data_IF_451872460891
#
_entry.id   IF_451872460891
#
_cell.length_a   1.000
_cell.length_b   1.000
_cell.length_c   1.000
_cell.angle_alpha   90.00
_cell.angle_beta   90.00
_cell.angle_gamma   90.00
#
_symmetry.space_group_name_H-M   'P 1'
#
loop_
_entity.id
_entity.type
_entity.pdbx_description
1 polymer ?
#
# COMPACT_ATOMS: atom_id res chain seq x y z
N UNK A 1 -0.96 3.61 -6.69
CA UNK A 1 -0.87 5.06 -6.63
C UNK A 1 -0.26 6.43 -6.97
N UNK A 2 -1.36 7.01 -7.05
CA UNK A 2 -2.43 8.38 -7.98
C UNK A 2 -1.25 9.07 -7.90
N UNK A 3 -0.56 9.34 -9.46
CA UNK A 3 0.32 9.88 -9.67
C UNK A 3 0.15 11.58 -10.41
N UNK A 4 -1.40 11.96 -10.27
CA UNK A 4 -1.58 13.48 -10.39
C UNK A 4 -1.01 14.52 -9.22
N UNK A 5 -0.84 15.73 -10.40
CA UNK A 5 0.00 16.27 -8.59
C UNK A 5 -1.13 16.74 -7.59
N UNK A 6 -2.78 17.33 -8.15
CA UNK A 6 -3.84 17.40 -7.71
C UNK A 6 -5.03 16.36 -7.98
N UNK A 7 -5.49 16.12 -6.30
CA UNK A 7 -6.87 15.64 -6.09
C UNK A 7 -7.62 16.48 -6.83
N UNK A 8 -8.61 16.10 -8.01
CA UNK A 8 -10.06 16.89 -8.38
C UNK A 8 -10.45 16.57 -7.60
N UNK A 9 -11.63 17.97 -7.36
CA UNK A 9 -13.08 18.14 -6.39
C UNK A 9 -13.84 16.73 -6.82
N UNK A 10 -14.18 16.27 -7.83
CA UNK A 10 -14.59 15.66 -7.94
C UNK A 10 -14.20 13.74 -7.42
N UNK A 11 -13.09 13.28 -7.38
CA UNK A 11 -12.31 12.64 -6.59
C UNK A 11 -12.69 12.78 -5.29
N UNK A 12 -12.04 13.77 -4.75
CA UNK A 12 -12.23 14.14 -3.10
C UNK A 12 -13.54 13.85 -2.47
N UNK A 13 -14.80 14.09 -3.58
CA UNK A 13 -16.35 14.15 -2.85
C UNK A 13 -16.33 12.95 -2.91
N UNK A 14 -15.91 12.12 -3.86
CA UNK A 14 -16.31 10.54 -4.29
C UNK A 14 -15.87 9.60 -3.49
N UNK A 15 -14.46 10.39 -2.09
CA UNK A 15 -14.13 9.49 -1.23
C UNK A 15 -14.55 9.60 -0.28
N UNK A 16 -15.19 11.40 -0.17
CA UNK A 16 -15.66 11.54 1.37
C UNK A 16 -16.74 12.07 1.78
N UNK A 17 -17.23 12.47 0.05
CA UNK A 17 -18.87 13.06 0.14
C UNK A 17 -19.56 12.88 0.99
N UNK A 18 -19.70 11.42 0.51
CA UNK A 18 -21.11 10.88 1.43
C UNK A 18 -21.16 11.38 3.03
N UNK A 19 -20.09 11.86 3.73
CA UNK A 19 -20.38 12.18 5.14
C UNK A 19 -20.83 13.28 4.88
N UNK A 20 -21.10 14.15 3.97
CA UNK A 20 -20.92 15.71 3.84
C UNK A 20 -23.01 15.85 4.08
N UNK A 21 -23.89 14.46 4.12
CA UNK A 21 -24.75 14.32 3.92
C UNK A 21 -25.05 14.11 5.47
N UNK A 22 -24.58 13.28 5.99
CA UNK A 22 -25.21 13.32 8.08
C UNK A 22 -24.55 14.31 8.42
N UNK A 23 -23.34 14.62 7.86
CA UNK A 23 -23.32 15.99 8.83
C UNK A 23 -24.04 17.45 8.72
N UNK A 24 -24.66 17.32 7.66
CA UNK A 24 -25.82 18.33 7.09
C UNK A 24 -27.14 18.30 8.04
N UNK A 25 -27.72 17.01 7.58
CA UNK A 25 -28.61 16.25 8.98
C UNK A 25 -28.27 16.59 10.09
N UNK A 26 -27.29 16.46 10.55
CA UNK A 26 -27.03 16.73 12.33
C UNK A 26 -26.89 18.05 12.64
N UNK A 27 -26.25 19.27 11.52
CA UNK A 27 -26.23 20.59 11.92
C UNK A 27 -27.44 21.25 11.62
N UNK A 28 -27.85 21.04 10.87
CA UNK A 28 -29.48 21.48 10.50
C UNK A 28 -30.42 21.02 11.95
N UNK A 29 -30.42 19.57 12.52
CA UNK A 29 -31.31 19.26 13.52
C UNK A 29 -30.96 19.92 14.73
N UNK A 30 -29.44 20.51 14.90
CA UNK A 30 -28.99 20.89 16.23
C UNK A 30 -29.56 22.31 16.35
N UNK A 31 -29.21 23.16 15.10
CA UNK A 31 -29.56 24.08 14.42
C UNK A 31 -31.18 24.82 14.92
N UNK A 32 -32.21 23.80 14.18
CA UNK A 32 -33.36 23.95 14.53
C UNK A 32 -33.93 23.41 15.84
N UNK A 33 -33.31 22.45 16.21
CA UNK A 33 -33.58 22.15 18.22
C UNK A 33 -33.33 23.27 18.61
N UNK A 34 -31.98 24.37 18.83
CA UNK A 34 -31.57 25.41 19.37
C UNK A 34 -32.80 26.57 19.09
N UNK A 35 -33.11 26.75 17.76
CA UNK A 35 -34.19 28.09 17.23
C UNK A 35 -35.59 27.63 17.56
N UNK A 36 -35.91 26.56 17.52
CA UNK A 36 -37.56 26.10 18.47
C UNK A 36 -37.60 25.77 19.60
N UNK A 37 -36.44 25.01 20.30
CA UNK A 37 -36.99 24.47 21.39
C UNK A 37 -36.43 25.93 22.40
N UNK A 38 -37.00 26.53 22.93
CA UNK A 38 -36.89 27.66 23.83
C UNK A 38 -35.58 26.85 25.27
N UNK A 39 -34.93 26.19 25.15
CA UNK A 39 -33.72 25.65 25.99
C UNK A 39 -32.35 26.35 26.02
N UNK A 40 -32.76 27.54 26.72
CA UNK A 40 -31.90 28.24 27.16
C UNK A 40 -30.49 27.92 27.56
N UNK A 41 -31.13 26.39 28.33
CA UNK A 41 -29.58 25.91 29.20
C UNK A 41 -28.54 24.49 27.92
N UNK A 42 -29.28 24.67 26.91
CA UNK A 42 -28.45 23.94 26.22
C UNK A 42 -27.23 25.10 25.44
N UNK A 43 -26.49 26.03 26.04
CA UNK A 43 -25.90 27.06 25.70
C UNK A 43 -24.61 25.88 25.82
N UNK A 44 -23.73 25.61 25.21
CA UNK A 44 -22.65 24.69 24.93
C UNK A 44 -21.63 26.13 24.94
N UNK A 45 -20.45 26.82 25.65
CA UNK A 45 -19.69 27.31 25.67
C UNK A 45 -18.64 27.21 24.38
N UNK A 46 -18.28 27.82 24.09
CA UNK A 46 -17.32 27.37 22.76
C UNK A 46 -15.83 27.16 22.75
N UNK A 47 -15.13 27.66 23.98
CA UNK A 47 -13.95 27.15 24.37
C UNK A 47 -13.51 26.00 24.92
N UNK A 48 -14.39 25.46 25.27
CA UNK A 48 -14.41 23.88 25.32
C UNK A 48 -14.10 23.07 24.46
N UNK A 49 -15.36 23.20 23.88
CA UNK A 49 -15.48 22.43 22.48
C UNK A 49 -13.76 23.01 21.45
N UNK A 50 -13.26 23.96 20.93
CA UNK A 50 -12.64 24.67 20.80
C UNK A 50 -11.58 23.93 20.93
N UNK A 51 -10.84 24.18 22.30
CA UNK A 51 -10.15 23.17 23.04
C UNK A 51 -9.84 21.81 22.71
N UNK A 52 -11.03 21.13 22.81
CA UNK A 52 -11.36 19.76 22.49
C UNK A 52 -10.44 19.56 20.77
N UNK A 53 -11.05 20.70 19.60
CA UNK A 53 -11.30 20.33 18.44
C UNK A 53 -9.77 20.44 18.54
N UNK A 54 -8.90 21.34 18.85
CA UNK A 54 -7.43 21.71 18.93
C UNK A 54 -6.62 20.26 19.35
N UNK A 55 -7.02 19.71 20.63
CA UNK A 55 -6.53 18.17 21.13
C UNK A 55 -6.66 17.17 20.07
N UNK A 56 -7.75 17.04 19.55
CA UNK A 56 -8.25 16.28 18.21
C UNK A 56 -7.03 16.25 17.11
N UNK A 57 -7.26 17.10 16.55
CA UNK A 57 -6.37 18.02 15.25
C UNK A 57 -4.92 17.42 15.58
N UNK A 58 -4.40 17.82 17.37
CA UNK A 58 -3.23 16.94 17.29
C UNK A 58 -3.08 15.65 16.98
N UNK A 59 -3.90 15.77 18.11
CA UNK A 59 -3.30 13.38 18.25
C UNK A 59 -3.73 13.00 16.79
N UNK A 60 -4.49 13.58 15.74
CA UNK A 60 -5.11 12.84 14.26
C UNK A 60 -4.06 13.43 13.92
N UNK A 61 -3.30 14.72 13.56
CA UNK A 61 -2.05 14.69 12.92
C UNK A 61 -1.07 14.03 13.21
N UNK A 62 -0.59 13.67 14.65
CA UNK A 62 0.22 12.46 15.22
C UNK A 62 0.13 11.03 14.57
N UNK A 63 -1.25 10.81 14.58
CA UNK A 63 -1.58 9.80 14.00
C UNK A 63 -1.39 9.65 12.07
N UNK A 64 -1.22 10.54 11.78
CA UNK A 64 -1.31 10.73 10.43
C UNK A 64 0.02 10.57 10.27
N UNK A 65 0.94 11.15 10.75
CA UNK A 65 2.53 11.01 10.48
C UNK A 65 2.90 9.95 10.60
N UNK A 66 2.53 9.02 11.45
CA UNK A 66 2.98 7.79 11.82
C UNK A 66 2.44 6.52 10.71
N UNK A 67 1.18 6.72 10.01
CA UNK A 67 0.43 6.46 8.93
C UNK A 67 1.19 6.68 7.75
N UNK A 68 1.80 7.82 7.51
CA UNK A 68 2.46 8.28 6.43
C UNK A 68 3.84 7.81 6.52
N UNK A 69 4.20 7.29 7.47
CA UNK A 69 5.90 6.84 8.03
C UNK A 69 5.71 5.47 7.02
N UNK A 70 4.91 4.35 7.57
CA UNK A 70 4.26 3.31 7.04
C UNK A 70 4.42 3.04 5.99
N UNK A 71 3.90 3.96 5.04
CA UNK A 71 3.55 3.96 3.53
C UNK A 71 4.92 4.00 2.78
N UNK A 72 5.79 4.94 3.59
CA UNK A 72 6.76 6.13 2.95
C UNK A 72 7.68 4.62 3.05
N UNK A 73 7.95 3.84 4.13
CA UNK A 73 8.82 2.72 4.62
C UNK A 73 8.30 1.73 3.76
N UNK A 74 7.04 1.29 3.46
CA UNK A 74 6.74 0.11 2.58
C UNK A 74 7.29 0.82 0.84
N UNK A 75 7.35 1.96 0.65
CA UNK A 75 7.91 2.59 -0.60
C UNK A 75 9.31 2.62 -0.81
N UNK A 76 10.19 2.35 0.10
CA UNK A 76 11.81 2.59 0.46
C UNK A 76 12.01 0.80 0.28
N UNK A 77 11.36 0.26 1.07
CA UNK A 77 11.44 -1.34 0.59
C UNK A 77 10.98 -1.86 -0.48
N UNK A 78 10.27 -1.38 -1.34
CA UNK A 78 9.75 -1.84 -2.62
C UNK A 78 11.45 -1.05 -3.98
N UNK A 79 11.56 0.31 -3.17
CA UNK A 79 12.82 0.28 -4.08
C UNK A 79 14.10 0.05 -3.94
N UNK A 80 14.13 -0.28 -2.54
CA UNK A 80 15.64 -1.43 -2.51
C UNK A 80 15.32 -2.52 -3.20
N UNK A 81 14.18 -3.58 -2.70
CA UNK A 81 13.88 -4.27 -3.85
C UNK A 81 14.30 -4.35 -5.21
N UNK A 82 13.97 -2.77 -5.78
CA UNK A 82 14.20 -2.89 -7.15
C UNK A 82 15.75 -2.70 -7.49
N UNK A 83 16.43 -2.09 -6.61
CA UNK A 83 17.71 -1.78 -6.49
C UNK A 83 18.80 -3.29 -6.75
N UNK A 84 18.46 -4.35 -5.51
CA UNK A 84 18.95 -5.48 -5.00
C UNK A 84 18.89 -6.30 -6.10
N UNK A 85 17.18 -6.61 -6.94
CA UNK A 85 17.29 -6.76 -8.15
C UNK A 85 17.99 -6.72 -9.62
N UNK A 86 17.97 -5.42 -10.09
CA UNK A 86 19.30 -4.85 -10.74
C UNK A 86 20.60 -5.68 -10.38
N UNK A 87 21.48 -5.59 -9.18
CA UNK A 87 22.03 -6.25 -8.44
C UNK A 87 22.37 -7.58 -9.08
N UNK A 88 21.18 -8.35 -8.60
CA UNK A 88 21.01 -9.99 -8.95
C UNK A 88 21.21 -9.95 -10.71
N UNK A 89 20.50 -9.47 -11.26
CA UNK A 89 20.64 -9.67 -12.81
C UNK A 89 22.05 -9.18 -13.30
N UNK A 90 22.61 -8.64 -12.78
CA UNK A 90 24.10 -7.50 -13.54
C UNK A 90 25.23 -9.03 -12.96
N UNK A 91 25.09 -9.44 -11.53
CA UNK A 91 25.84 -10.34 -11.05
C UNK A 91 26.05 -11.83 -11.62
N UNK A 92 24.65 -12.27 -11.39
CA UNK A 92 24.03 -13.74 -12.10
C UNK A 92 24.44 -13.66 -13.35
N UNK A 93 24.32 -12.63 -14.33
CA UNK A 93 24.90 -12.79 -15.68
C UNK A 93 26.07 -13.10 -15.95
N UNK A 94 27.29 -12.05 -15.45
CA UNK A 94 28.38 -11.98 -15.07
C UNK A 94 29.20 -12.81 -15.15
N UNK A 95 29.01 -13.26 -13.49
CA UNK A 95 29.40 -14.00 -12.30
C UNK A 95 29.30 -15.63 -12.80
N UNK A 96 28.67 -16.11 -13.11
CA UNK A 96 28.07 -17.67 -14.25
C UNK A 96 29.28 -17.78 -15.17
N UNK A 97 30.09 -18.01 -15.19
CA UNK A 97 30.95 -18.48 -16.53
C UNK A 97 32.19 -19.92 -16.37
N UNK A 98 32.22 -20.52 -17.63
CA UNK A 98 33.35 -21.37 -17.23
C UNK A 98 35.05 -21.39 -16.90
N UNK A 99 35.00 -19.72 -15.77
CA UNK A 99 36.82 -19.44 -15.72
C UNK A 99 36.98 -20.22 -14.51
N UNK A 100 36.50 -20.99 -13.88
CA UNK A 100 36.92 -21.73 -13.02
C UNK A 100 37.01 -23.70 -12.84
N UNK A 101 36.13 -24.22 -14.01
CA UNK A 101 35.78 -25.29 -13.93
C UNK A 101 36.52 -25.81 -15.33
N UNK A 102 36.40 -27.31 -14.99
CA UNK A 102 37.67 -28.35 -15.75
C UNK A 102 36.54 -28.33 -17.07
N UNK A 103 35.20 -28.79 -16.72
CA UNK A 103 34.30 -29.31 -17.61
C UNK A 103 33.40 -28.02 -18.63
N UNK A 104 34.31 -27.51 -19.05
CA UNK A 104 33.26 -26.44 -20.16
C UNK A 104 31.69 -26.48 -20.18
N UNK A 105 31.19 -25.45 -20.31
CA UNK A 105 29.55 -25.78 -20.53
C UNK A 105 29.73 -25.00 -21.94
N UNK A 106 28.67 -25.51 -22.33
CA UNK A 106 28.49 -24.78 -24.01
C UNK A 106 27.95 -23.08 -23.32
N UNK A 107 27.42 -21.90 -24.31
CA UNK A 107 27.22 -20.62 -24.16
C UNK A 107 25.69 -20.49 -24.26
N UNK A 108 24.99 -21.68 -24.73
CA UNK A 108 23.69 -21.92 -24.81
C UNK A 108 23.12 -22.74 -23.11
N UNK A 109 23.83 -23.48 -22.62
CA UNK A 109 24.08 -24.32 -20.96
C UNK A 109 24.00 -22.56 -20.49
N UNK A 110 24.91 -21.94 -20.20
CA UNK A 110 25.22 -21.42 -19.33
C UNK A 110 24.30 -19.80 -18.94
N UNK A 111 23.69 -19.86 -21.20
CA UNK A 111 22.68 -18.82 -20.81
C UNK A 111 21.18 -19.44 -20.31
N UNK A 112 21.20 -20.58 -20.16
CA UNK A 112 19.79 -21.73 -19.63
C UNK A 112 20.19 -20.97 -17.60
N UNK A 113 21.06 -21.49 -17.50
CA UNK A 113 21.16 -20.96 -16.04
C UNK A 113 20.89 -19.97 -15.82
N UNK A 114 21.76 -18.68 -16.45
CA UNK A 114 21.25 -17.64 -16.14
C UNK A 114 20.45 -16.89 -16.40
N UNK A 115 19.27 -17.49 -17.28
CA UNK A 115 17.88 -17.21 -17.61
C UNK A 115 17.14 -18.06 -16.10
N UNK A 116 17.96 -19.27 -15.58
CA UNK A 116 17.22 -19.90 -14.42
C UNK A 116 16.62 -19.53 -13.64
N UNK A 117 18.18 -18.83 -13.14
CA UNK A 117 17.88 -17.31 -11.71
C UNK A 117 17.43 -16.14 -12.03
N UNK A 118 17.45 -15.42 -13.69
CA UNK A 118 16.86 -14.31 -13.47
C UNK A 118 15.16 -14.56 -13.32
N UNK A 119 14.96 -15.30 -14.03
CA UNK A 119 13.32 -15.87 -13.84
C UNK A 119 12.86 -16.60 -12.68
N UNK A 120 13.65 -17.02 -12.13
CA UNK A 120 13.32 -17.76 -10.50
C UNK A 120 12.84 -16.37 -10.00
N UNK A 121 14.07 -15.41 -9.94
CA UNK A 121 14.12 -14.02 -9.48
C UNK A 121 12.93 -13.05 -9.62
N UNK A 122 12.38 -13.16 -11.12
CA UNK A 122 11.18 -12.49 -11.22
C UNK A 122 9.86 -13.17 -10.75
N UNK A 123 9.85 -14.41 -10.51
CA UNK A 123 8.85 -15.32 -10.02
C UNK A 123 8.64 -15.26 -8.74
N UNK A 124 9.95 -15.04 -7.56
CA UNK A 124 9.71 -14.11 -6.44
C UNK A 124 9.01 -13.20 -6.18
N UNK A 125 9.19 -12.49 -7.10
CA UNK A 125 8.60 -11.05 -7.08
C UNK A 125 7.11 -10.95 -7.18
N UNK A 126 6.59 -11.51 -8.27
CA UNK A 126 5.28 -11.77 -8.32
C UNK A 126 4.45 -12.75 -7.23
N UNK A 127 5.38 -13.74 -6.56
CA UNK A 127 4.72 -14.41 -5.39
C UNK A 127 4.87 -13.29 -4.22
N UNK A 128 5.57 -12.64 -4.19
CA UNK A 128 5.54 -11.40 -3.15
C UNK A 128 4.52 -10.73 -3.29
N UNK A 129 4.54 -10.19 -3.87
CA UNK A 129 3.11 -9.49 -4.16
C UNK A 129 2.06 -9.73 -3.93
N UNK A 130 1.86 -11.12 -4.44
CA UNK A 130 0.36 -11.99 -4.41
C UNK A 130 1.01 -11.93 -3.02
N UNK A 131 1.37 -12.51 -2.24
CA UNK A 131 1.50 -12.82 -0.54
C UNK A 131 1.27 -11.46 -0.19
N UNK A 132 1.82 -10.30 -0.44
CA UNK A 132 1.51 -8.71 0.24
C UNK A 132 -0.16 -8.48 0.11
N UNK A 133 -0.62 -8.83 -1.15
CA UNK A 133 -1.99 -8.17 -1.13
C UNK A 133 -2.81 -9.62 -0.40
N UNK A 134 -2.84 -10.60 -0.35
CA UNK A 134 -3.84 -11.39 1.08
C UNK A 134 -4.38 -10.71 1.76
N UNK A 135 -5.68 -10.56 2.14
CA UNK A 135 -6.43 -9.56 2.89
C UNK A 135 -5.75 -10.03 4.46
N UNK A 136 -6.00 -9.05 5.83
CA UNK A 136 -5.68 -9.09 6.93
C UNK A 136 -7.41 -9.02 7.32
N UNK A 137 -7.40 -9.30 8.71
CA UNK A 137 -8.51 -9.43 9.40
C UNK A 137 -8.73 -7.80 9.55
N UNK A 138 -7.93 -7.13 9.91
CA UNK A 138 -7.92 -5.45 10.36
C UNK A 138 -8.10 -4.37 9.10
N UNK A 139 -7.28 -5.01 7.74
CA UNK A 139 -8.01 -4.18 6.46
C UNK A 139 -8.81 -4.17 6.17
N UNK A 140 -9.23 -2.61 4.98
CA UNK A 140 -10.78 -2.32 4.64
C UNK A 140 -11.78 -3.71 4.19
N UNK A 141 -11.28 -4.44 3.42
CA UNK A 141 -11.82 -5.41 2.65
C UNK A 141 -12.46 -6.21 3.95
N UNK A 142 -11.54 -6.42 4.68
CA UNK A 142 -11.95 -7.46 5.97
C UNK A 142 -12.62 -7.21 6.62
N UNK A 143 -13.25 -5.67 7.07
CA UNK A 143 -14.16 -5.30 7.67
C UNK A 143 -15.64 -5.46 7.54
N UNK A 144 -16.42 -4.35 7.87
CA UNK A 144 -18.17 -4.59 7.94
C UNK A 144 -18.32 -4.73 6.65
N UNK A 145 -19.87 -4.91 6.55
CA UNK A 145 -20.54 -5.31 5.06
C UNK A 145 -20.19 -3.69 4.13
N UNK A 146 -20.50 -2.69 4.65
CA UNK A 146 -20.48 -1.30 4.10
C UNK A 146 -19.45 -0.99 3.44
N UNK A 147 -18.04 -0.98 4.84
CA UNK A 147 -16.66 -0.64 4.58
C UNK A 147 -16.04 -1.64 3.20
N UNK A 148 -16.44 -3.04 3.53
CA UNK A 148 -16.24 -4.01 2.32
C UNK A 148 -16.64 -3.76 0.67
N UNK A 149 -17.78 -3.57 1.02
CA UNK A 149 -18.08 -3.13 -0.58
C UNK A 149 -17.59 -2.08 -1.11
N UNK A 150 -17.62 -0.73 -0.26
CA UNK A 150 -17.05 0.52 -0.55
C UNK A 150 -15.18 0.37 -1.02
N UNK A 151 -14.84 -0.84 -0.40
CA UNK A 151 -13.45 -0.78 -0.92
C UNK A 151 -13.26 -1.78 -1.89
N UNK A 152 -14.15 -2.53 -2.43
CA UNK A 152 -14.06 -3.61 -3.13
C UNK A 152 -14.73 -2.77 -4.55
N UNK A 153 -15.07 -1.95 -4.75
CA UNK A 153 -16.06 -0.63 -5.54
C UNK A 153 -14.40 0.02 -5.76
N UNK A 154 -13.79 0.62 -4.89
CA UNK A 154 -12.26 1.38 -4.70
C UNK A 154 -11.25 0.29 -5.83
N UNK A 155 -11.32 -0.82 -5.12
CA UNK A 155 -10.26 -1.47 -6.16
C UNK A 155 -10.39 -2.19 -7.12
N UNK A 156 -11.90 -1.92 -7.80
CA UNK A 156 -12.31 -2.14 -9.02
C UNK A 156 -12.14 -1.34 -9.52
N UNK A 157 -12.08 -0.16 -9.29
CA UNK A 157 -12.42 0.89 -10.11
C UNK A 157 -11.40 2.08 -10.56
N UNK A 158 -10.65 1.87 -9.27
CA UNK A 158 -9.64 2.65 -9.06
C UNK A 158 -8.47 2.41 -8.45
N UNK A 159 -8.62 0.80 -8.18
CA UNK A 159 -6.73 0.39 -7.92
C UNK A 159 -6.44 -1.10 -8.81
N UNK A 160 -6.45 -2.14 -8.24
CA UNK A 160 -5.60 -3.22 -8.80
C UNK A 160 -6.83 -4.14 -10.07
N UNK A 161 -7.81 -3.79 -10.01
CA UNK A 161 -9.34 -4.15 -10.82
C UNK A 161 -9.18 -3.18 -12.12
N UNK A 162 -8.67 -1.84 -11.48
CA UNK A 162 -8.83 -1.09 -12.74
C UNK A 162 -7.78 -1.78 -14.62
N UNK A 163 -6.69 -1.90 -13.55
CA UNK A 163 -5.46 -2.54 -14.49
C UNK A 163 -5.90 -3.89 -15.23
N UNK A 164 -5.60 -4.51 -16.55
CA UNK A 164 -5.75 -5.36 -16.54
C UNK A 164 -4.27 -6.11 -16.55
N UNK A 165 -4.14 -6.64 -15.59
CA UNK A 165 -2.31 -7.07 -15.21
C UNK A 165 -1.80 -8.24 -15.77
N UNK A 166 -2.64 -9.25 -17.23
CA UNK A 166 -2.75 -10.20 -17.00
C UNK A 166 -1.79 -11.82 -16.69
N UNK A 167 -1.89 -11.24 -15.84
CA UNK A 167 -0.74 -12.09 -14.55
C UNK A 167 -1.45 -13.09 -14.11
N UNK A 168 -2.00 -13.80 -15.29
CA UNK A 168 -2.94 -15.65 -14.48
C UNK A 168 -1.30 -16.31 -13.76
N UNK A 169 -2.31 -16.71 -13.30
CA UNK A 169 -1.57 -18.18 -12.24
C UNK A 169 -0.14 -19.00 -13.49
N UNK A 170 -0.97 -19.39 -14.58
CA UNK A 170 -0.37 -19.91 -15.50
C UNK A 170 1.01 -19.00 -16.21
N UNK A 171 0.90 -17.81 -16.51
CA UNK A 171 2.37 -17.01 -16.76
C UNK A 171 2.93 -16.76 -15.65
N UNK A 172 2.87 -16.88 -14.21
CA UNK A 172 3.37 -16.92 -13.22
C UNK A 172 4.06 -18.21 -13.05
N UNK A 173 3.58 -19.36 -13.63
CA UNK A 173 4.09 -20.59 -13.34
C UNK A 173 5.23 -21.04 -14.48
N UNK A 174 5.20 -20.21 -15.66
CA UNK A 174 6.39 -20.75 -16.89
C UNK A 174 7.34 -19.79 -16.48
N UNK A 175 7.64 -18.91 -15.01
CA UNK A 175 8.87 -18.19 -14.54
C UNK A 175 9.64 -19.34 -14.40
N UNK A 176 8.81 -20.13 -13.78
CA UNK A 176 9.73 -21.37 -12.85
C UNK A 176 10.10 -22.71 -13.65
N UNK A 177 11.31 -23.81 -13.41
CA UNK A 177 11.79 -25.21 -13.63
C UNK A 177 10.82 -25.72 -13.84
N UNK A 178 10.58 -27.07 -14.60
CA UNK A 178 9.16 -27.85 -14.75
C UNK A 178 9.23 -28.65 -13.20
N UNK A 179 7.96 -28.69 -12.17
CA UNK A 179 7.53 -29.50 -11.74
C UNK A 179 8.07 -28.36 -10.06
N UNK A 180 8.83 -26.90 -10.33
CA UNK A 180 9.57 -26.48 -9.29
C UNK A 180 8.32 -25.88 -8.67
N UNK A 181 7.38 -25.09 -9.31
CA UNK A 181 6.19 -24.11 -9.37
C UNK A 181 5.09 -25.13 -7.98
N UNK A 182 4.99 -26.51 -8.52
CA UNK A 182 3.81 -27.04 -7.62
C UNK A 182 4.29 -27.50 -6.44
N UNK A 183 5.74 -27.69 -6.59
CA UNK A 183 6.40 -28.13 -4.95
C UNK A 183 6.89 -26.82 -4.09
N UNK A 184 6.94 -25.11 -4.86
CA UNK A 184 7.28 -24.98 -3.95
C UNK A 184 6.18 -23.58 -3.07
N UNK A 185 4.62 -23.89 -4.41
CA UNK A 185 3.77 -23.28 -3.79
C UNK A 185 3.05 -24.01 -2.28
N UNK A 186 3.41 -25.29 -2.23
CA UNK A 186 2.80 -26.01 -0.97
C UNK A 186 3.45 -25.64 0.47
N UNK A 187 4.56 -24.67 0.24
CA UNK A 187 4.91 -24.30 1.49
C UNK A 187 4.62 -22.87 1.84
N UNK A 188 4.32 -23.38 3.55
CA UNK A 188 3.49 -21.88 4.23
C UNK A 188 4.00 -20.53 3.57
N UNK A 189 5.00 -20.76 3.38
CA UNK A 189 6.04 -19.19 3.15
C UNK A 189 6.67 -19.23 1.46
N UNK A 190 6.00 -19.45 0.61
CA UNK A 190 6.37 -19.67 -0.62
C UNK A 190 7.64 -18.77 -1.06
N UNK A 191 7.19 -17.44 -1.06
CA UNK A 191 8.17 -16.07 -1.15
C UNK A 191 9.62 -16.56 -0.86
N UNK A 192 10.21 -17.07 0.40
CA UNK A 192 11.11 -17.21 1.36
C UNK A 192 11.44 -18.63 1.01
N UNK A 193 11.37 -19.46 0.44
CA UNK A 193 11.44 -20.60 -0.13
C UNK A 193 12.02 -20.65 -1.92
N UNK A 194 11.57 -19.50 -2.62
CA UNK A 194 12.15 -19.67 -3.85
C UNK A 194 13.39 -18.90 -3.46
N UNK A 195 13.42 -18.30 -2.61
CA UNK A 195 15.07 -17.22 -1.94
C UNK A 195 15.98 -18.55 -1.57
N UNK A 196 15.18 -19.55 -0.60
CA UNK A 196 16.56 -20.43 -0.48
C UNK A 196 16.72 -21.60 -1.27
N UNK A 197 15.39 -21.88 -2.71
CA UNK A 197 16.10 -22.12 -3.37
C UNK A 197 17.18 -21.74 -4.67
N UNK A 198 16.93 -20.55 -4.59
CA UNK A 198 18.19 -19.77 -5.86
C UNK A 198 19.53 -19.91 -4.53
N UNK A 199 19.37 -19.88 -3.14
CA UNK A 199 20.56 -20.20 -2.40
C UNK A 199 20.91 -21.92 -2.88
N UNK A 200 20.29 -22.88 -3.02
CA UNK A 200 20.48 -23.84 -3.08
C UNK A 200 21.49 -24.31 -4.57
N UNK A 201 20.99 -23.63 -5.69
CA UNK A 201 21.43 -23.45 -6.84
C UNK A 201 22.75 -22.42 -6.76
N UNK A 202 22.82 -21.49 -6.21
CA UNK A 202 24.13 -20.91 -5.98
C UNK A 202 25.10 -22.15 -5.53
N UNK A 203 24.98 -22.68 -4.26
CA UNK A 203 25.53 -24.12 -4.15
C UNK A 203 26.13 -25.09 -4.93
N UNK A 204 25.22 -25.54 -6.04
CA UNK A 204 25.05 -25.88 -7.30
C UNK A 204 26.11 -25.74 -7.96
N UNK A 205 26.15 -24.55 -8.45
CA UNK A 205 27.02 -24.00 -9.43
C UNK A 205 28.47 -23.94 -8.69
N UNK A 206 28.88 -23.56 -8.07
CA UNK A 206 30.02 -23.36 -7.27
C UNK A 206 30.59 -25.42 -7.08
N UNK A 207 29.92 -25.77 -6.55
CA UNK A 207 30.29 -27.16 -6.71
C UNK A 207 30.52 -27.73 -7.98
N UNK A 208 30.05 -27.16 -9.44
CA UNK A 208 30.53 -27.05 -10.46
C UNK A 208 31.48 -26.54 -10.94
N UNK A 209 32.37 -25.55 -10.14
CA UNK A 209 33.12 -24.54 -10.69
C UNK A 209 32.69 -23.10 -11.56
N UNK A 210 31.25 -23.23 -11.79
CA UNK A 210 30.45 -22.27 -12.79
C UNK A 210 30.85 -20.95 -12.24
N UNK A 211 30.88 -20.68 -10.59
CA UNK A 211 31.75 -19.60 -9.86
C UNK A 211 31.89 -19.98 -9.00
N UNK A 212 32.89 -19.39 -8.42
CA UNK A 212 33.78 -19.40 -7.02
C UNK A 212 33.45 -18.99 -5.91
N UNK A 213 34.44 -19.01 -4.69
CA UNK A 213 34.07 -18.56 -3.76
C UNK A 213 33.53 -17.20 -3.47
N UNK A 214 33.93 -16.27 -3.71
CA UNK A 214 33.86 -15.15 -3.61
C UNK A 214 32.54 -14.13 -4.35
N UNK A 215 32.62 -15.35 -5.92
CA UNK A 215 31.34 -14.77 -6.44
C UNK A 215 30.05 -15.47 -5.84
N UNK A 216 30.57 -16.78 -5.08
CA UNK A 216 29.14 -17.52 -4.31
C UNK A 216 28.94 -16.11 -2.65
N UNK A 217 29.92 -15.92 -2.29
CA UNK A 217 29.53 -15.25 -1.28
C UNK A 217 28.70 -13.23 -1.79
N UNK A 218 29.20 -12.89 -2.75
CA UNK A 218 28.51 -11.65 -3.21
C UNK A 218 27.01 -12.00 -3.29
N UNK A 219 26.76 -13.07 -4.84
CA UNK A 219 25.80 -13.24 -4.72
C UNK A 219 24.35 -13.94 -3.34
N UNK A 220 25.44 -14.81 -2.52
CA UNK A 220 24.53 -14.93 -1.37
C UNK A 220 24.24 -13.61 -0.70
N UNK A 221 25.00 -13.07 -0.33
CA UNK A 221 24.67 -11.31 0.33
C UNK A 221 23.60 -10.68 -0.64
N UNK A 222 23.23 -10.84 -1.49
CA UNK A 222 21.94 -9.99 -2.49
C UNK A 222 20.75 -10.98 -1.90
N UNK A 223 20.90 -12.45 -2.08
CA UNK A 223 19.90 -13.44 -1.43
C UNK A 223 19.55 -12.51 0.19
N UNK A 224 20.69 -12.51 0.55
CA UNK A 224 19.94 -12.03 1.78
C UNK A 224 19.44 -10.50 2.23
N UNK A 225 19.73 -9.64 1.23
CA UNK A 225 18.97 -8.76 1.20
C UNK A 225 17.61 -8.85 0.39
N UNK A 226 17.68 -9.73 -0.23
CA UNK A 226 16.10 -9.85 -0.58
C UNK A 226 15.10 -10.52 0.73
N UNK A 227 15.83 -11.28 1.59
CA UNK A 227 15.08 -12.02 2.84
C UNK A 227 15.11 -10.24 3.94
N UNK A 228 16.07 -9.77 3.64
CA UNK A 228 15.65 -8.47 4.85
C UNK A 228 14.73 -7.52 4.28
N UNK A 229 14.19 -7.54 2.74
CA UNK A 229 13.28 -6.34 2.58
C UNK A 229 11.68 -7.16 2.63
N UNK A 230 11.56 -8.67 2.37
CA UNK A 230 11.09 -9.54 2.50
C UNK A 230 10.40 -9.24 3.97
N UNK A 231 11.23 -9.79 4.89
CA UNK A 231 10.70 -9.75 6.42
C UNK A 231 9.91 -8.17 6.73
N UNK A 232 10.79 -7.46 6.28
CA UNK A 232 10.54 -5.94 6.31
C UNK A 232 8.82 -5.48 5.82
N UNK A 233 9.09 -5.92 4.41
CA UNK A 233 7.54 -5.85 3.61
C UNK A 233 6.30 -6.74 4.86
N UNK A 234 6.83 -7.88 5.03
CA UNK A 234 5.71 -8.82 5.82
C UNK A 234 5.53 -8.22 6.39
N UNK A 235 6.48 -7.02 7.90
CA UNK A 235 5.94 -6.73 8.91
C UNK A 235 5.07 -5.53 8.99
N UNK A 236 5.34 -4.58 7.84
CA UNK A 236 4.17 -4.04 7.15
C UNK A 236 2.88 -4.67 7.25
N UNK A 237 2.89 -5.47 6.52
CA UNK A 237 1.70 -5.97 6.22
C UNK A 237 1.08 -6.77 8.07
N UNK A 238 1.97 -7.85 8.74
CA UNK A 238 1.58 -8.65 9.64
C UNK A 238 1.06 -7.87 10.64
N UNK A 239 1.64 -6.44 11.22
CA UNK A 239 2.01 -5.50 12.45
C UNK A 239 1.05 -4.40 11.90
N UNK A 240 -0.14 -4.18 12.51
CA UNK A 240 -0.89 -3.04 12.32
C UNK A 240 -0.43 -1.70 12.89
N UNK A 241 -0.49 -0.85 12.67
CA UNK A 241 -0.89 0.77 13.44
C UNK A 241 -1.50 0.07 15.06
N UNK A 242 -0.69 0.72 16.43
CA UNK A 242 -0.89 0.25 17.71
C UNK A 242 -2.91 0.54 17.74
N UNK A 243 -3.35 -0.61 17.83
CA UNK A 243 -5.40 -0.53 17.30
C UNK A 243 -5.61 1.10 18.56
N UNK A 244 -4.93 0.99 19.61
CA UNK A 244 -5.37 1.92 20.93
C UNK A 244 -5.30 3.47 19.95
N UNK A 245 -4.30 3.62 19.13
CA UNK A 245 -4.10 5.43 19.02
C UNK A 245 -5.11 5.27 17.43
N UNK A 246 -5.34 4.21 16.47
CA UNK A 246 -6.37 4.45 15.51
C UNK A 246 -7.64 4.22 15.77
N UNK A 247 -7.99 3.13 17.14
CA UNK A 247 -9.14 3.45 17.81
C UNK A 247 -9.90 4.40 18.19
N UNK A 248 -8.82 4.98 19.14
CA UNK A 248 -9.21 6.56 20.15
C UNK A 248 -9.26 7.94 19.00
N UNK A 249 -8.38 7.67 17.97
CA UNK A 249 -8.67 9.16 17.17
C UNK A 249 -9.98 8.80 16.58
N UNK A 250 -10.22 7.79 16.17
CA UNK A 250 -11.79 7.74 15.60
C UNK A 250 -12.93 8.06 16.63
N UNK A 251 -12.86 7.77 17.77
CA UNK A 251 -13.47 8.22 19.30
C UNK A 251 -13.84 9.30 19.19
N UNK A 252 -12.46 10.17 19.28
CA UNK A 252 -12.45 11.22 19.62
C UNK A 252 -12.71 12.12 18.54
N UNK A 253 -12.30 12.19 17.21
CA UNK A 253 -13.52 12.79 15.95
C UNK A 253 -14.39 12.76 16.01
N UNK A 254 -15.37 11.75 16.86
CA UNK A 254 -16.54 11.83 16.61
C UNK A 254 -17.18 12.40 17.58
N UNK A 255 -16.39 12.48 19.15
CA UNK A 255 -16.98 13.18 19.93
C UNK A 255 -17.12 14.62 19.60
N UNK A 256 -16.17 15.14 19.27
CA UNK A 256 -15.26 16.43 18.63
C UNK A 256 -16.88 17.11 17.68
N UNK A 257 -17.18 16.44 16.84
CA UNK A 257 -17.80 16.25 15.47
C UNK A 257 -19.45 16.46 16.21
N UNK A 258 -19.76 15.49 16.94
CA UNK A 258 -20.90 15.52 17.66
C UNK A 258 -21.06 17.01 18.26
N UNK A 259 -20.26 17.15 19.18
CA UNK A 259 -20.18 18.45 20.07
C UNK A 259 -20.52 19.61 19.34
N UNK A 260 -19.77 19.79 18.00
CA UNK A 260 -19.19 20.86 17.00
C UNK A 260 -20.68 21.92 16.80
N UNK A 261 -22.01 20.89 16.17
CA UNK A 261 -22.94 21.75 16.16
C UNK A 261 -23.38 23.27 17.37
N UNK A 262 -23.32 22.55 18.47
CA UNK A 262 -23.67 22.80 19.84
C UNK A 262 -23.07 24.25 19.77
N UNK A 263 -21.85 24.18 20.13
CA UNK A 263 -20.47 25.92 20.08
C UNK A 263 -21.02 26.51 18.94
N UNK A 264 -20.99 26.01 17.58
CA UNK A 264 -21.02 26.72 16.59
C UNK A 264 -22.38 27.09 16.34
N UNK A 265 -23.54 27.09 16.06
CA UNK A 265 -24.91 27.77 16.64
C UNK A 265 -25.02 28.45 18.23
N UNK A 266 -24.20 28.43 19.33
CA UNK A 266 -24.20 29.14 19.90
C UNK A 266 -23.16 30.47 19.90
N UNK A 267 -21.81 30.55 18.75
CA UNK A 267 -21.53 31.81 18.84
C UNK A 267 -21.91 32.29 17.24
N UNK A 268 -22.51 32.07 16.14
CA UNK A 268 -23.18 32.28 15.52
C UNK A 268 -24.37 33.10 15.79
N UNK A 269 -25.19 32.80 16.86
CA UNK A 269 -26.50 33.36 17.05
C UNK A 269 -25.91 34.65 17.95
N UNK A 270 -25.29 35.14 18.27
CA UNK A 270 -24.74 36.54 18.55
C UNK A 270 -24.39 37.34 17.18
N UNK A 271 -24.44 36.99 16.15
CA UNK A 271 -24.16 37.74 14.91
C UNK A 271 -25.49 38.24 14.41
N UNK A 272 -26.92 37.77 14.96
CA UNK A 272 -28.28 38.55 14.48
C UNK A 272 -29.38 36.91 14.50
N UNK A 273 -29.99 37.45 13.85
CA UNK A 273 -30.81 36.22 13.59
C UNK A 273 -30.81 35.65 12.45
N UNK A 274 -30.29 35.71 11.10
CA UNK A 274 -29.75 34.82 10.37
C UNK A 274 -28.52 33.77 11.01
N UNK A 275 -27.95 34.32 12.20
CA UNK A 275 -26.82 33.62 12.67
C UNK A 275 -26.75 32.50 12.72
N UNK A 276 -27.77 31.83 13.63
CA UNK A 276 -27.88 30.19 13.92
C UNK A 276 -27.76 29.49 12.74
N UNK A 277 -28.55 30.04 11.68
CA UNK A 277 -28.58 29.02 10.10
C UNK A 277 -27.38 29.59 9.39
N UNK A 278 -26.16 30.14 9.46
CA UNK A 278 -25.11 30.36 9.27
C UNK A 278 -24.13 29.42 9.56
N UNK A 279 -24.36 28.80 11.26
CA UNK A 279 -22.95 27.58 11.87
C UNK A 279 -23.58 26.34 10.89
N UNK A 280 -24.37 26.20 9.87
CA UNK A 280 -24.71 24.72 9.64
C UNK A 280 -23.53 24.91 8.38
N UNK A 281 -23.49 25.73 7.78
CA UNK A 281 -22.43 25.62 6.24
C UNK A 281 -20.84 25.27 6.92
N UNK A 282 -20.65 26.28 8.30
CA UNK A 282 -19.10 26.31 8.69
C UNK A 282 -19.20 24.59 9.43
N UNK A 283 -20.11 23.82 10.36
CA UNK A 283 -20.27 23.41 11.11
C UNK A 283 -20.12 21.59 9.71
N UNK A 284 -20.43 21.58 8.46
CA UNK A 284 -20.40 21.02 7.72
C UNK A 284 -18.57 21.05 7.62
N UNK A 285 -18.36 22.21 7.00
CA UNK A 285 -17.30 22.14 6.33
C UNK A 285 -16.21 21.82 7.54
N UNK A 286 -15.97 22.33 8.75
CA UNK A 286 -15.08 21.71 10.28
C UNK A 286 -15.10 20.14 9.85
N UNK A 287 -16.34 19.48 10.12
CA UNK A 287 -16.37 18.52 10.68
C UNK A 287 -16.06 17.86 9.63
N UNK A 288 -16.62 17.65 7.86
CA UNK A 288 -16.15 17.39 6.95
C UNK A 288 -14.25 17.21 6.85
N UNK A 289 -13.95 18.77 7.59
CA UNK A 289 -12.00 18.23 7.51
C UNK A 289 -11.71 17.46 8.41
N UNK A 290 -12.28 17.10 9.68
CA UNK A 290 -11.60 16.04 10.37
C UNK A 290 -11.84 14.75 10.20
N UNK A 291 -12.82 14.26 9.66
CA UNK A 291 -13.21 13.32 8.99
C UNK A 291 -12.39 12.74 7.08
N UNK A 292 -11.86 13.99 6.95
CA UNK A 292 -11.04 13.73 5.58
C UNK A 292 -9.66 13.58 6.20
N UNK A 293 -9.11 14.26 7.57
CA UNK A 293 -8.02 14.15 8.33
C UNK A 293 -7.68 12.20 8.69
N UNK A 294 -9.02 11.97 9.75
CA UNK A 294 -8.87 10.31 9.97
C UNK A 294 -9.10 9.44 9.02
N UNK A 295 -9.80 10.18 7.68
CA UNK A 295 -9.22 9.00 6.54
C UNK A 295 -8.49 8.85 5.71
N UNK A 296 -7.79 10.09 5.48
CA UNK A 296 -6.57 9.81 4.93
C UNK A 296 -5.48 9.19 5.76
N UNK A 297 -5.48 9.06 7.11
CA UNK A 297 -4.47 8.72 8.15
C UNK A 297 -5.01 6.85 8.33
N UNK A 298 -6.29 6.48 8.25
CA UNK A 298 -6.88 5.60 7.99
C UNK A 298 -6.41 4.50 6.71
N UNK A 299 -6.51 5.17 5.65
CA UNK A 299 -6.39 4.53 4.35
C UNK A 299 -4.62 4.61 3.91
N UNK A 300 -3.97 5.45 5.04
CA UNK A 300 -2.62 5.70 4.61
C UNK A 300 -1.66 4.34 5.56
N UNK A 301 -2.28 3.70 6.33
CA UNK A 301 -1.89 2.57 7.27
C UNK A 301 -1.35 1.64 6.86
N UNK A 302 -2.37 1.40 5.58
CA UNK A 302 -2.19 -0.09 5.08
C UNK A 302 -1.99 -0.03 3.16
N UNK A 303 -0.44 -0.14 3.40
CA UNK A 303 0.66 0.32 1.66
C UNK A 303 -0.02 -0.91 0.73
N UNK A 304 -0.75 -2.06 0.88
CA UNK A 304 -0.81 -3.47 0.31
C UNK A 304 -2.40 -3.92 0.03
N UNK A 305 -3.17 -2.80 0.09
CA UNK A 305 -4.24 -3.19 0.12
C UNK A 305 -5.28 -3.25 -1.48
N UNK A 306 -4.11 -2.98 -2.34
CA UNK A 306 -4.54 -2.86 -3.71
C UNK A 306 -5.34 -1.58 -4.46
N UNK A 307 -5.59 -0.94 -3.05
CA UNK A 307 -5.97 0.74 -3.76
C UNK A 307 -4.87 1.42 -4.11
N UNK A 308 -6.10 2.76 -5.01
CA UNK A 308 -5.30 3.50 -5.81
C UNK A 308 -4.03 4.50 -5.38
N UNK A 309 -4.13 4.60 -4.09
CA UNK A 309 -2.94 4.96 -3.14
C UNK A 309 -2.07 4.08 -2.89
N UNK A 310 -2.24 3.25 -2.42
CA UNK A 310 -1.03 2.06 -2.10
C UNK A 310 -0.20 1.87 -3.13
N UNK A 311 1.24 0.91 -2.84
CA UNK A 311 2.43 0.95 -3.20
C UNK A 311 2.12 0.32 -4.80
N UNK A 312 2.36 0.62 -6.09
CA UNK A 312 2.28 0.16 -6.96
C UNK A 312 3.14 -0.64 -7.85
N UNK A 313 2.80 -1.73 -6.61
CA UNK A 313 3.70 -3.41 -6.83
C UNK A 313 3.73 -3.89 -7.86
N UNK A 314 3.17 -4.09 -9.01
CA UNK A 314 2.77 -4.22 -10.38
C UNK A 314 3.59 -3.83 -11.32
N UNK A 315 3.26 -2.34 -11.44
CA UNK A 315 4.81 -1.71 -12.15
C UNK A 315 6.39 -1.68 -11.88
N UNK A 316 6.30 -2.17 -10.58
CA UNK A 316 7.60 -2.00 -10.06
C UNK A 316 8.16 -3.55 -10.65
N UNK A 317 7.15 -4.50 -10.25
CA UNK A 317 7.35 -5.84 -10.56
C UNK A 317 7.51 -5.80 -11.75
N UNK A 318 7.20 -5.22 -13.23
CA UNK A 318 6.97 -5.41 -14.42
C UNK A 318 8.22 -3.99 -14.86
N UNK A 319 8.85 -3.31 -14.07
CA UNK A 319 9.61 -2.47 -14.50
C UNK A 319 10.89 -3.17 -14.30
N UNK A 320 11.40 -3.97 -12.78
CA UNK A 320 12.82 -5.48 -12.65
C UNK A 320 12.22 -6.11 -13.72
N UNK A 321 11.08 -7.08 -14.17
CA UNK A 321 11.07 -7.79 -15.04
C UNK A 321 11.55 -7.54 -16.14
N UNK A 322 11.01 -6.37 -16.74
CA UNK A 322 11.74 -5.92 -18.24
C UNK A 322 13.10 -5.71 -18.00
N UNK A 323 13.95 -4.52 -16.92
CA UNK A 323 15.26 -4.53 -16.82
C UNK A 323 16.24 -6.08 -16.91
N UNK A 324 15.43 -6.83 -16.15
CA UNK A 324 16.11 -8.04 -16.15
C UNK A 324 15.97 -8.99 -17.61
N UNK A 325 14.75 -9.06 -17.65
CA UNK A 325 15.34 -9.98 -19.80
C UNK A 325 15.99 -8.69 -20.43
N UNK A 326 16.07 -7.64 -20.54
CA UNK A 326 16.71 -6.98 -21.08
C UNK A 326 17.94 -7.66 -21.48
N UNK A 327 18.60 -7.48 -19.98
CA UNK A 327 20.02 -8.05 -19.44
C UNK A 327 20.30 -9.15 -19.67
N UNK A 328 19.18 -10.30 -19.82
CA UNK A 328 19.70 -11.49 -21.06
C UNK A 328 19.30 -11.44 -22.48
N UNK A 329 19.00 -9.89 -22.98
CA UNK A 329 18.95 -10.07 -24.60
C UNK A 329 18.14 -10.67 -24.83
N UNK A 330 16.96 -10.62 -24.31
CA UNK A 330 15.50 -10.65 -25.43
C UNK A 330 14.67 -9.35 -25.50
N UNK A 331 14.31 -10.13 -26.67
CA UNK A 331 13.49 -8.53 -27.46
C UNK A 331 12.18 -8.67 -27.19
N UNK A 332 11.68 -9.55 -26.89
CA UNK A 332 10.21 -9.87 -26.57
C UNK A 332 9.97 -9.29 -25.10
N UNK A 333 10.01 -7.91 -24.97
CA UNK A 333 9.81 -7.77 -23.31
C UNK A 333 7.94 -7.22 -23.25
N UNK A 334 7.61 -7.32 -22.17
CA UNK A 334 6.57 -7.11 -21.53
C UNK A 334 6.29 -5.37 -21.58
N UNK A 335 4.93 -4.68 -21.95
CA UNK A 335 4.98 -3.37 -21.65
C UNK A 335 5.15 -2.64 -20.52
N UNK A 336 5.76 -1.47 -20.11
CA UNK A 336 5.26 -1.09 -18.58
C UNK A 336 4.07 -0.47 -18.69
N UNK A 337 4.06 -0.59 -16.96
CA UNK A 337 2.23 -0.70 -17.03
C UNK A 337 2.00 0.60 -17.10
N UNK A 338 1.16 1.27 -17.81
CA UNK A 338 0.80 2.66 -17.80
C UNK A 338 -0.43 2.99 -17.01
N UNK A 339 -0.07 4.26 -16.03
CA UNK A 339 -1.50 4.73 -15.05
C UNK A 339 -2.60 4.95 -15.74
N UNK A 340 -3.74 4.13 -15.02
CA UNK A 340 -5.02 4.61 -15.73
C UNK A 340 -6.06 5.53 -15.18
N UNK A 341 -6.38 6.36 -15.32
CA UNK A 341 -6.85 7.11 -14.61
C UNK A 341 -6.05 8.23 -13.71
N UNK A 342 -4.93 8.48 -13.72
CA UNK A 342 -4.26 8.93 -12.80
C UNK A 342 -3.97 7.86 -11.80
N UNK A 343 -3.74 6.68 -11.80
CA UNK A 343 -3.31 5.33 -10.71
C UNK A 343 -2.70 4.84 -11.53
N UNK A 344 -1.48 4.36 -11.11
CA UNK A 344 -0.26 3.44 -11.40
C UNK A 344 -0.55 2.50 -10.23
N UNK A 345 -0.52 0.80 -10.84
CA UNK A 345 -0.58 0.01 -9.84
C UNK A 345 0.75 -0.83 -10.16
#
# INVERSE_FOLDING_TARGET
>A
MYIYKNFSVRVTLSFSGGHLIWLSLWAIAVTCLYEYSSWNWLYVPWLPISLVGTAVAFYVGFKNNQSYDRTWEARKIWGAIVNSSRAWGSVSKSYVSNQFTTEKQSDQALYNIKKRLIYRHIAWLYILRNQLLIPTPWEHISQNKHVRLTTEKRIKQYGLGSIDDNLTEETIQKLFPEGEYDRLIQYKNTATQIIDQQAQDLQTLRNQGLIDDFRHMELQKILNDFYIHQGKAERIKKFPLPRQYGSMSFVFVCIFIFLLPFGMVTEFSKLGVWGPWWSIPFTILIGWVYIMMELVGDYSENPFEGLGNDIPMLSLCRTIEIDLREMLGEDDLPNPIKAKNGVLM
#
